data_IF_006029054202
#
_entry.id   IF_006029054202
#
_cell.length_a   1.000
_cell.length_b   1.000
_cell.length_c   1.000
_cell.angle_alpha   90.00
_cell.angle_beta   90.00
_cell.angle_gamma   90.00
#
_symmetry.space_group_name_H-M   'P 1'
#
loop_
_entity.id
_entity.type
_entity.pdbx_description
1 polymer ?
#
# COMPACT_ATOMS: atom_id res chain seq x y z
N UNK A 1 -13.88 14.25 27.77
CA UNK A 1 -12.61 13.84 26.83
C UNK A 1 -11.05 14.46 27.37
N UNK A 2 -11.54 15.22 28.18
CA UNK A 2 -9.95 15.90 29.38
C UNK A 2 -10.04 14.73 30.20
N UNK A 3 -10.65 14.39 31.42
CA UNK A 3 -10.43 13.48 32.56
C UNK A 3 -9.98 12.24 32.00
N UNK A 4 -10.09 11.34 30.70
CA UNK A 4 -8.72 10.39 30.32
C UNK A 4 -7.52 10.64 30.31
N UNK A 5 -6.75 11.93 30.79
CA UNK A 5 -5.50 11.99 29.83
C UNK A 5 -4.45 12.23 31.06
N UNK A 6 -5.29 12.20 32.64
CA UNK A 6 -4.41 12.38 33.67
C UNK A 6 -4.21 11.04 34.37
N UNK A 7 -5.13 10.33 33.98
CA UNK A 7 -5.13 8.58 34.40
C UNK A 7 -3.70 8.15 33.41
N UNK A 8 -3.62 8.40 32.22
CA UNK A 8 -2.70 7.98 31.25
C UNK A 8 -1.23 8.74 31.34
N UNK A 9 -1.40 9.91 31.71
CA UNK A 9 -0.05 10.53 32.08
C UNK A 9 1.05 9.77 33.41
N UNK A 10 -0.19 9.82 34.34
CA UNK A 10 0.04 8.62 35.74
C UNK A 10 0.50 7.71 35.10
N UNK A 11 0.20 6.41 34.25
CA UNK A 11 0.30 4.78 34.20
C UNK A 11 1.63 5.52 33.47
N UNK A 12 2.41 6.16 32.59
CA UNK A 12 3.19 6.53 31.79
C UNK A 12 4.11 7.29 32.31
N UNK A 13 3.97 7.97 33.32
CA UNK A 13 4.91 8.17 34.40
C UNK A 13 5.88 7.30 35.18
N UNK A 14 4.37 6.72 35.79
CA UNK A 14 5.19 5.57 36.63
C UNK A 14 6.46 4.04 35.66
N UNK A 15 6.05 3.88 34.51
CA UNK A 15 6.66 3.04 34.09
C UNK A 15 8.04 3.44 33.29
N UNK A 16 8.17 4.95 32.87
CA UNK A 16 9.30 5.45 32.39
C UNK A 16 10.07 5.62 33.74
N UNK A 17 10.00 5.90 35.05
CA UNK A 17 10.48 5.97 36.11
C UNK A 17 11.19 4.41 36.56
N UNK A 18 10.61 3.40 36.29
CA UNK A 18 11.13 1.84 36.35
C UNK A 18 12.31 1.59 35.04
N UNK A 19 12.12 2.49 34.40
CA UNK A 19 12.65 1.99 33.00
C UNK A 19 14.22 2.89 33.55
N UNK A 20 14.46 4.10 33.38
CA UNK A 20 15.72 4.61 33.94
C UNK A 20 16.23 4.23 35.45
N UNK A 21 15.91 3.37 36.15
CA UNK A 21 16.59 2.58 37.25
C UNK A 21 17.63 1.50 36.28
N UNK A 22 17.33 1.30 35.25
CA UNK A 22 17.90 -0.43 34.76
C UNK A 22 19.30 0.34 34.10
N UNK A 23 19.29 1.93 33.34
CA UNK A 23 20.21 1.89 32.72
C UNK A 23 21.02 3.10 33.53
N UNK A 24 21.21 2.97 34.89
CA UNK A 24 21.64 3.37 36.08
C UNK A 24 23.27 2.36 36.43
N UNK A 25 23.25 1.07 36.49
CA UNK A 25 24.11 0.36 36.93
C UNK A 25 25.24 -0.37 35.71
N UNK A 26 25.24 0.10 34.50
CA UNK A 26 26.40 -0.06 33.84
C UNK A 26 27.31 1.05 32.95
N UNK A 27 27.66 2.04 34.12
CA UNK A 27 28.78 2.27 34.52
C UNK A 27 29.30 2.83 35.43
N UNK A 28 30.15 1.87 36.08
CA UNK A 28 31.17 1.91 36.85
C UNK A 28 32.72 0.94 36.72
N UNK A 29 33.73 1.42 36.15
CA UNK A 29 34.48 0.41 35.95
C UNK A 29 35.84 1.20 35.30
N UNK A 30 36.36 1.92 35.30
CA UNK A 30 37.37 2.32 34.96
C UNK A 30 38.62 1.74 35.63
N UNK A 31 40.29 1.24 35.58
CA UNK A 31 41.19 1.38 34.86
C UNK A 31 42.11 0.56 34.73
N UNK A 32 42.48 -0.07 33.69
CA UNK A 32 44.16 0.00 33.46
C UNK A 32 44.96 -0.68 32.32
N UNK A 33 45.67 0.62 31.43
CA UNK A 33 46.36 0.25 30.42
C UNK A 33 47.58 -1.44 30.70
N UNK A 34 47.83 -2.20 29.70
CA UNK A 34 49.04 -2.45 29.16
C UNK A 34 49.20 -2.60 27.38
N UNK A 35 50.08 -2.47 27.02
CA UNK A 35 50.79 -2.20 25.20
C UNK A 35 50.48 -3.16 24.66
N UNK A 36 50.72 -3.44 23.43
CA UNK A 36 50.96 -4.05 22.01
C UNK A 36 50.34 -5.60 21.38
N UNK A 37 50.25 -6.20 20.28
CA UNK A 37 50.45 -5.19 19.11
C UNK A 37 49.53 -6.09 18.54
N UNK A 38 49.21 -5.32 17.13
CA UNK A 38 47.98 -5.30 16.12
C UNK A 38 48.52 -6.50 15.05
N UNK A 39 47.73 -7.98 15.35
CA UNK A 39 47.39 -9.20 14.02
C UNK A 39 46.31 -9.04 14.01
N UNK A 40 46.09 -8.87 12.60
CA UNK A 40 44.93 -9.47 12.06
C UNK A 40 44.43 -10.39 11.47
N UNK A 41 42.47 -10.63 12.58
CA UNK A 41 42.15 -12.20 12.65
C UNK A 41 42.15 -13.79 11.41
N UNK A 42 42.94 -13.61 10.75
CA UNK A 42 43.06 -14.56 9.86
C UNK A 42 43.78 -15.77 10.22
N UNK A 43 44.88 -16.17 11.70
CA UNK A 43 45.21 -17.48 11.96
C UNK A 43 44.64 -18.13 12.98
N UNK A 44 43.45 -18.08 12.65
CA UNK A 44 42.46 -19.11 14.05
C UNK A 44 42.55 -20.01 13.56
N UNK A 45 43.03 -21.04 11.92
CA UNK A 45 42.45 -22.21 11.55
C UNK A 45 43.50 -22.67 10.57
N UNK A 46 44.77 -22.79 11.04
CA UNK A 46 46.06 -23.30 10.84
C UNK A 46 46.30 -24.73 11.32
N UNK A 47 45.76 -25.85 10.93
CA UNK A 47 45.86 -27.38 11.16
C UNK A 47 47.20 -27.94 10.24
N UNK A 48 48.11 -28.10 10.77
CA UNK A 48 49.02 -29.02 10.18
C UNK A 48 49.25 -30.04 9.83
N UNK A 49 48.90 -30.91 8.55
CA UNK A 49 48.92 -32.14 8.19
C UNK A 49 49.84 -33.26 7.83
N UNK A 50 50.82 -34.04 7.63
CA UNK A 50 51.98 -34.28 7.99
C UNK A 50 52.18 -34.75 6.29
N UNK A 51 53.34 -34.71 5.58
CA UNK A 51 54.20 -35.20 4.38
C UNK A 51 53.86 -37.05 4.46
N UNK A 52 53.34 -37.43 3.37
CA UNK A 52 53.51 -39.33 3.03
C UNK A 52 53.47 -39.39 1.15
N UNK A 53 54.16 -39.84 0.37
CA UNK A 53 54.57 -40.80 -0.12
C UNK A 53 53.27 -40.51 -1.72
N UNK A 54 53.72 -39.89 -2.52
CA UNK A 54 54.00 -40.27 -4.04
C UNK A 54 52.54 -41.25 -4.50
N UNK A 55 51.60 -40.82 -5.58
CA UNK A 55 52.10 -41.00 -6.97
C UNK A 55 51.31 -40.29 -7.56
N UNK A 56 52.20 -40.01 -9.30
CA UNK A 56 51.61 -39.10 -10.13
C UNK A 56 50.77 -39.59 -11.18
N UNK A 57 49.73 -39.15 -11.74
CA UNK A 57 49.61 -39.63 -13.12
C UNK A 57 48.77 -38.11 -13.44
N UNK A 58 49.96 -37.75 -14.76
CA UNK A 58 49.41 -36.52 -15.45
C UNK A 58 48.89 -36.49 -16.52
N UNK A 59 47.77 -35.72 -17.06
CA UNK A 59 47.58 -35.73 -18.64
C UNK A 59 45.78 -34.67 -17.92
N UNK A 60 45.63 -33.61 -18.86
CA UNK A 60 46.43 -32.82 -19.87
C UNK A 60 45.10 -31.63 -20.23
N UNK A 61 45.89 -30.56 -19.95
CA UNK A 61 45.38 -29.19 -19.86
C UNK A 61 44.07 -28.90 -21.07
N UNK A 62 43.25 -28.03 -20.78
CA UNK A 62 42.29 -26.93 -21.71
C UNK A 62 42.05 -26.28 -21.32
N UNK A 63 42.48 -25.05 -21.00
CA UNK A 63 41.48 -23.20 -20.73
C UNK A 63 40.50 -23.41 -22.16
N UNK A 64 39.15 -23.73 -21.82
CA UNK A 64 38.53 -22.98 -22.65
C UNK A 64 37.26 -22.05 -22.06
N UNK A 65 38.01 -20.55 -22.26
CA UNK A 65 37.63 -19.06 -22.18
C UNK A 65 35.96 -19.60 -23.08
N UNK A 66 35.15 -18.91 -22.32
CA UNK A 66 33.29 -18.97 -22.33
C UNK A 66 33.50 -17.65 -23.60
N UNK A 67 32.97 -17.79 -24.70
CA UNK A 67 32.88 -16.60 -25.77
C UNK A 67 31.13 -16.13 -25.87
N UNK A 68 30.82 -14.70 -25.73
CA UNK A 68 29.81 -14.17 -25.53
C UNK A 68 28.67 -14.40 -26.90
N UNK A 69 27.72 -14.52 -26.43
CA UNK A 69 26.37 -14.71 -27.22
C UNK A 69 26.13 -13.98 -28.85
N UNK A 70 26.03 -15.49 -29.36
CA UNK A 70 25.31 -15.29 -30.90
C UNK A 70 25.67 -16.33 -31.52
N UNK A 71 24.56 -17.11 -31.43
CA UNK A 71 24.10 -18.67 -32.42
C UNK A 71 23.01 -19.20 -31.85
N UNK A 72 21.32 -19.39 -32.18
CA UNK A 72 20.77 -20.18 -31.94
C UNK A 72 20.72 -21.20 -32.51
N UNK A 73 20.59 -22.00 -32.29
CA UNK A 73 20.55 -23.27 -33.25
C UNK A 73 18.82 -23.67 -33.33
N UNK A 74 17.99 -23.52 -34.52
CA UNK A 74 16.68 -23.96 -34.00
C UNK A 74 16.16 -25.43 -33.85
N UNK A 75 16.97 -26.14 -33.61
CA UNK A 75 16.64 -27.58 -33.78
C UNK A 75 16.71 -27.87 -31.87
N UNK A 76 17.02 -26.69 -30.94
CA UNK A 76 17.25 -26.94 -29.47
C UNK A 76 15.45 -26.31 -29.11
N UNK A 77 15.08 -25.51 -29.72
CA UNK A 77 13.63 -25.23 -29.69
C UNK A 77 12.31 -26.00 -29.77
N UNK A 78 12.69 -27.06 -30.39
CA UNK A 78 11.65 -28.23 -30.49
C UNK A 78 11.50 -29.08 -29.65
N UNK A 79 12.63 -29.09 -29.20
CA UNK A 79 12.57 -30.33 -27.39
C UNK A 79 12.55 -29.73 -26.04
N UNK A 80 12.24 -28.60 -26.29
CA UNK A 80 11.79 -27.57 -24.57
C UNK A 80 10.28 -27.72 -25.01
N UNK A 81 9.63 -27.57 -26.14
CA UNK A 81 8.18 -27.54 -26.27
C UNK A 81 7.68 -28.99 -26.12
N UNK A 82 8.73 -29.70 -25.73
CA UNK A 82 7.55 -31.19 -25.71
C UNK A 82 7.20 -31.75 -24.09
N UNK A 83 8.03 -31.11 -23.36
CA UNK A 83 8.33 -30.89 -21.76
C UNK A 83 6.95 -30.23 -20.65
N UNK A 84 6.57 -29.71 -21.50
CA UNK A 84 5.44 -28.76 -20.73
C UNK A 84 3.43 -29.68 -20.82
N UNK A 85 3.98 -30.25 -21.84
CA UNK A 85 2.50 -31.40 -21.76
C UNK A 85 2.26 -32.20 -21.10
N UNK A 86 2.98 -32.54 -19.76
CA UNK A 86 2.37 -33.77 -19.00
C UNK A 86 2.72 -33.36 -17.67
N UNK A 87 2.39 -32.24 -17.07
CA UNK A 87 2.52 -31.03 -15.36
C UNK A 87 1.05 -31.14 -15.07
N UNK A 88 0.02 -32.06 -15.43
CA UNK A 88 -1.11 -32.42 -14.47
C UNK A 88 -1.35 -33.68 -14.45
N UNK A 89 -1.00 -34.06 -12.87
CA UNK A 89 -1.61 -34.67 -12.19
C UNK A 89 -0.42 -34.87 -10.72
N UNK A 90 -0.90 -33.99 -9.88
CA UNK A 90 -0.17 -34.58 -8.32
C UNK A 90 -1.53 -34.13 -7.61
N UNK A 91 -2.23 -34.62 -7.30
CA UNK A 91 -3.37 -34.96 -5.54
C UNK A 91 -2.61 -35.02 -4.57
N UNK A 92 -1.96 -34.89 -3.72
CA UNK A 92 -1.71 -35.19 -2.37
C UNK A 92 -2.80 -35.70 -1.26
N UNK A 93 -3.24 -36.84 -1.32
CA UNK A 93 -3.70 -37.38 -0.24
C UNK A 93 -3.70 -36.84 1.12
N UNK A 94 -4.50 -36.35 2.05
CA UNK A 94 -4.75 -36.42 3.78
C UNK A 94 -6.18 -36.89 3.87
N UNK A 95 -5.57 -38.34 4.67
CA UNK A 95 -7.26 -39.42 4.81
C UNK A 95 -7.60 -39.14 6.42
N UNK A 96 -8.45 -38.30 6.23
CA UNK A 96 -9.53 -39.13 7.96
C UNK A 96 -11.26 -39.82 7.80
N UNK A 97 -11.07 -40.60 8.30
CA UNK A 97 -12.38 -42.05 7.63
C UNK A 97 -14.18 -40.64 8.32
N UNK A 98 -15.15 -40.83 7.34
CA UNK A 98 -16.16 -41.45 7.63
C UNK A 98 -16.69 -41.57 6.32
N UNK A 99 -17.38 -42.58 6.30
CA UNK A 99 -18.11 -43.33 5.67
C UNK A 99 -19.69 -43.02 5.33
N UNK A 100 -20.05 -42.72 3.98
CA UNK A 100 -20.96 -43.45 3.26
C UNK A 100 -21.39 -43.02 1.94
N UNK A 101 -21.72 -44.04 1.34
CA UNK A 101 -22.16 -44.33 -0.12
C UNK A 101 -23.31 -43.35 -0.58
N UNK A 102 -23.06 -42.88 -1.85
CA UNK A 102 -23.66 -43.29 -3.05
C UNK A 102 -23.39 -42.46 -4.07
N UNK A 103 -23.62 -43.15 -5.58
CA UNK A 103 -23.96 -42.86 -7.00
C UNK A 103 -22.77 -41.98 -7.68
N UNK A 104 -21.61 -42.77 -8.38
CA UNK A 104 -21.09 -42.36 -9.96
C UNK A 104 -21.94 -41.50 -11.06
N UNK A 105 -20.87 -40.93 -11.35
CA UNK A 105 -20.67 -40.06 -13.27
C UNK A 105 -20.63 -38.66 -13.09
N UNK A 106 -19.31 -38.52 -13.48
CA UNK A 106 -18.60 -37.16 -14.04
C UNK A 106 -19.05 -37.08 -15.41
N UNK A 107 -18.80 -36.07 -16.39
CA UNK A 107 -18.79 -34.47 -15.88
C UNK A 107 -18.66 -33.50 -17.37
N UNK A 108 -19.67 -32.69 -17.54
CA UNK A 108 -19.43 -31.41 -18.74
C UNK A 108 -20.41 -30.42 -18.63
N UNK A 109 -19.56 -29.27 -17.63
CA UNK A 109 -20.04 -27.94 -17.62
C UNK A 109 -18.79 -27.58 -16.47
N UNK A 110 -18.22 -26.54 -17.60
CA UNK A 110 -17.40 -25.78 -17.50
C UNK A 110 -17.76 -24.43 -18.46
N UNK A 111 -18.39 -24.21 -19.19
CA UNK A 111 -18.43 -23.62 -20.46
C UNK A 111 -20.02 -22.95 -20.75
N UNK A 112 -20.73 -23.01 -19.43
CA UNK A 112 -21.90 -22.11 -19.17
C UNK A 112 -22.01 -21.03 -18.18
N UNK A 113 -21.20 -20.96 -17.24
CA UNK A 113 -21.06 -20.41 -15.95
C UNK A 113 -21.18 -18.46 -16.38
N UNK A 114 -20.62 -18.33 -17.69
CA UNK A 114 -20.36 -16.97 -18.51
C UNK A 114 -21.50 -16.10 -18.75
N UNK A 115 -22.68 -16.74 -18.91
CA UNK A 115 -23.87 -16.15 -19.34
C UNK A 115 -24.94 -15.81 -18.31
N UNK A 116 -24.99 -16.21 -16.98
CA UNK A 116 -25.71 -15.97 -15.84
C UNK A 116 -25.25 -15.12 -15.07
N UNK A 117 -24.10 -14.79 -14.83
CA UNK A 117 -23.46 -13.66 -14.91
C UNK A 117 -24.17 -11.80 -15.04
N UNK A 118 -24.49 -12.37 -16.36
CA UNK A 118 -25.49 -10.87 -17.12
C UNK A 118 -27.20 -10.53 -16.83
N UNK A 119 -27.46 -11.72 -16.30
CA UNK A 119 -28.87 -11.81 -16.43
C UNK A 119 -29.34 -11.43 -14.58
N UNK A 120 -28.39 -11.24 -13.34
CA UNK A 120 -28.79 -10.99 -11.90
C UNK A 120 -28.80 -9.47 -11.81
N UNK A 121 -27.66 -9.26 -12.49
CA UNK A 121 -27.48 -7.72 -12.02
C UNK A 121 -28.55 -6.30 -12.68
N UNK A 122 -29.44 -7.00 -13.46
CA UNK A 122 -30.02 -5.94 -14.37
C UNK A 122 -31.72 -5.89 -14.04
N UNK A 123 -32.36 -6.45 -12.87
CA UNK A 123 -33.76 -6.54 -13.30
C UNK A 123 -34.80 -6.16 -12.12
N UNK A 124 -34.80 -4.47 -12.17
CA UNK A 124 -35.67 -3.65 -11.91
C UNK A 124 -35.85 -3.00 -13.22
N UNK A 125 -36.75 -2.26 -13.90
CA UNK A 125 -38.40 -2.78 -13.92
C UNK A 125 -38.75 -2.88 -15.18
N UNK A 126 -39.37 -3.64 -15.85
CA UNK A 126 -40.50 -4.03 -16.86
C UNK A 126 -41.23 -5.39 -16.25
N UNK A 127 -42.40 -4.30 -16.46
CA UNK A 127 -43.89 -5.60 -16.13
C UNK A 127 -44.63 -4.55 -17.13
N UNK A 128 -45.20 -5.21 -18.29
CA UNK A 128 -46.51 -4.61 -18.89
C UNK A 128 -47.59 -4.91 -18.08
N UNK A 129 -48.76 -4.28 -18.26
CA UNK A 129 -50.30 -4.82 -18.43
C UNK A 129 -51.16 -3.41 -17.18
N UNK A 130 -51.70 -2.77 -18.05
CA UNK A 130 -52.39 -1.88 -18.08
C UNK A 130 -53.25 -1.74 -16.80
N UNK A 131 -53.75 -0.76 -16.44
CA UNK A 131 -54.87 -0.40 -15.74
C UNK A 131 -54.72 0.76 -14.36
N UNK A 132 -54.87 1.81 -14.62
CA UNK A 132 -55.33 3.69 -14.15
C UNK A 132 -54.90 3.30 -12.74
N UNK A 133 -54.23 4.74 -12.76
CA UNK A 133 -54.07 5.49 -11.33
C UNK A 133 -52.48 5.18 -10.71
N UNK A 134 -51.44 6.45 -10.88
CA UNK A 134 -50.18 6.38 -10.75
C UNK A 134 -49.84 6.57 -9.29
N UNK A 135 -49.08 5.76 -8.49
CA UNK A 135 -48.74 6.08 -6.98
C UNK A 135 -47.33 6.94 -7.57
N UNK A 136 -47.58 8.52 -6.78
CA UNK A 136 -46.29 9.08 -6.68
C UNK A 136 -44.98 8.31 -6.60
N UNK A 137 -43.90 8.63 -7.10
CA UNK A 137 -42.87 8.32 -7.00
C UNK A 137 -42.16 8.81 -5.65
N UNK A 138 -41.10 8.47 -5.10
CA UNK A 138 -40.55 9.23 -3.52
C UNK A 138 -39.99 9.98 -4.52
N UNK A 139 -39.34 11.65 -4.24
CA UNK A 139 -38.50 12.27 -4.42
C UNK A 139 -37.33 11.38 -4.24
N UNK A 140 -36.58 11.26 -4.42
CA UNK A 140 -35.13 10.88 -4.19
C UNK A 140 -34.80 11.86 -3.23
N UNK A 141 -34.13 11.40 -1.92
CA UNK A 141 -33.37 12.56 -1.43
C UNK A 141 -32.54 13.33 -2.41
N UNK A 142 -32.72 14.46 -1.31
CA UNK A 142 -31.34 15.73 -2.45
C UNK A 142 -29.62 15.29 -2.31
N UNK A 143 -29.34 14.59 -1.50
CA UNK A 143 -28.50 13.87 -1.45
C UNK A 143 -28.16 12.87 -2.30
N UNK A 144 -29.14 11.47 -2.21
CA UNK A 144 -28.91 10.78 -3.16
C UNK A 144 -28.86 11.21 -4.52
N UNK A 145 -29.89 12.01 -5.38
CA UNK A 145 -29.57 12.86 -6.49
C UNK A 145 -28.13 13.28 -7.03
N UNK A 146 -28.13 13.83 -5.96
CA UNK A 146 -26.33 14.72 -5.96
C UNK A 146 -25.36 13.40 -6.22
N UNK A 147 -25.23 12.56 -5.43
CA UNK A 147 -24.51 11.37 -5.54
C UNK A 147 -24.50 10.15 -6.88
N UNK A 148 -25.79 10.40 -7.20
CA UNK A 148 -26.07 9.73 -8.37
C UNK A 148 -25.48 10.75 -10.06
N UNK A 149 -25.22 11.80 -9.71
CA UNK A 149 -24.80 12.99 -10.52
C UNK A 149 -23.40 13.46 -10.87
N UNK A 150 -22.98 13.37 -9.35
CA UNK A 150 -21.58 12.66 -9.39
C UNK A 150 -20.91 11.65 -10.35
N UNK A 151 -21.61 10.91 -9.99
CA UNK A 151 -21.14 8.93 -10.47
C UNK A 151 -21.37 9.23 -11.79
N UNK A 152 -22.05 9.70 -12.10
CA UNK A 152 -23.09 10.16 -13.70
C UNK A 152 -21.92 10.52 -14.29
N UNK A 153 -21.19 11.84 -13.46
CA UNK A 153 -19.99 12.75 -14.22
C UNK A 153 -18.66 12.20 -14.27
N UNK A 154 -18.05 11.17 -12.92
CA UNK A 154 -17.24 10.41 -12.94
C UNK A 154 -17.17 9.35 -14.05
N UNK A 155 -18.14 8.53 -14.30
CA UNK A 155 -18.13 7.63 -15.45
C UNK A 155 -18.08 8.50 -17.29
N UNK A 156 -18.79 9.36 -17.17
CA UNK A 156 -18.52 10.21 -18.20
C UNK A 156 -16.58 10.36 -18.40
N UNK A 157 -16.60 11.21 -17.60
CA UNK A 157 -14.68 11.80 -17.16
C UNK A 157 -13.93 10.61 -17.78
N UNK A 158 -14.19 9.76 -16.81
CA UNK A 158 -13.69 8.36 -17.41
C UNK A 158 -13.67 7.03 -18.48
N UNK A 159 -14.71 7.52 -19.18
CA UNK A 159 -15.36 6.67 -20.84
C UNK A 159 -14.27 7.87 -21.88
N UNK A 160 -14.67 9.23 -21.62
CA UNK A 160 -13.65 9.85 -22.47
C UNK A 160 -12.00 9.53 -22.20
N UNK A 161 -11.36 9.68 -21.23
CA UNK A 161 -10.06 9.27 -21.39
C UNK A 161 -9.76 8.01 -21.74
N UNK A 162 -10.55 7.18 -20.96
CA UNK A 162 -10.42 5.51 -22.45
C UNK A 162 -10.58 5.58 -23.72
N UNK A 163 -11.58 6.39 -24.09
CA UNK A 163 -11.93 6.22 -25.68
C UNK A 163 -10.68 7.16 -26.40
N UNK A 164 -9.55 8.05 -25.45
CA UNK A 164 -8.48 7.94 -26.28
C UNK A 164 -6.96 7.14 -26.15
N UNK A 165 -7.21 5.95 -25.34
CA UNK A 165 -6.68 4.89 -24.60
C UNK A 165 -6.48 3.63 -25.66
N UNK A 166 -5.95 3.32 -26.35
CA UNK A 166 -5.76 1.93 -26.69
C UNK A 166 -5.31 0.48 -25.63
N UNK A 167 -4.85 1.28 -25.40
CA UNK A 167 -4.08 0.25 -23.95
C UNK A 167 -5.29 -0.49 -22.84
N UNK A 168 -6.26 0.44 -22.28
CA UNK A 168 -7.26 0.18 -21.57
C UNK A 168 -8.65 0.25 -21.64
N UNK A 169 -9.15 -0.77 -21.54
CA UNK A 169 -10.83 -0.63 -21.89
C UNK A 169 -11.87 -0.94 -20.62
N UNK A 170 -12.85 -0.41 -20.47
CA UNK A 170 -13.61 -0.26 -18.88
C UNK A 170 -14.18 -1.83 -18.94
N UNK A 171 -14.20 -2.37 -18.07
CA UNK A 171 -14.99 -3.66 -17.41
C UNK A 171 -16.45 -2.70 -17.07
N UNK A 172 -16.08 -2.34 -15.64
CA UNK A 172 -17.41 -1.72 -14.80
C UNK A 172 -17.09 -0.58 -13.91
N UNK A 173 -17.97 0.14 -13.57
CA UNK A 173 -17.70 1.04 -12.73
C UNK A 173 -17.97 -0.10 -11.21
N UNK A 174 -17.30 0.42 -10.01
CA UNK A 174 -17.11 -0.16 -9.19
C UNK A 174 -18.25 0.41 -7.33
N UNK A 175 -18.20 -0.52 -6.36
CA UNK A 175 -18.76 0.16 -5.33
C UNK A 175 -18.09 1.44 -4.86
N UNK A 176 -18.44 1.97 -3.59
CA UNK A 176 -17.43 2.77 -3.21
C UNK A 176 -16.45 2.06 -2.15
N UNK A 177 -15.25 1.52 -2.96
CA UNK A 177 -14.59 0.49 -1.98
C UNK A 177 -13.95 0.90 -0.93
N UNK A 178 -13.58 2.57 -0.96
CA UNK A 178 -12.58 3.27 -0.02
C UNK A 178 -13.02 4.18 1.03
N UNK A 179 -12.75 4.52 2.22
CA UNK A 179 -13.13 6.34 3.04
C UNK A 179 -13.96 7.48 2.34
N UNK A 180 -13.40 7.53 1.21
CA UNK A 180 -13.77 8.83 0.77
C UNK A 180 -14.52 9.17 -0.21
N UNK A 181 -15.49 9.67 -0.24
CA UNK A 181 -17.33 9.41 -1.32
C UNK A 181 -16.75 10.25 -2.44
N UNK A 182 -15.98 10.96 -2.26
CA UNK A 182 -15.49 11.87 -3.67
C UNK A 182 -14.61 11.01 -4.58
N UNK A 183 -14.05 10.23 -3.95
CA UNK A 183 -13.54 9.01 -5.01
C UNK A 183 -14.11 7.95 -6.13
N UNK A 184 -13.86 7.71 -6.89
CA UNK A 184 -14.62 6.78 -7.82
C UNK A 184 -13.97 5.46 -7.97
N UNK A 185 -14.10 4.46 -8.59
CA UNK A 185 -13.28 3.49 -8.59
C UNK A 185 -14.21 2.60 -9.69
N UNK A 186 -13.21 1.97 -10.70
CA UNK A 186 -13.87 1.42 -12.37
C UNK A 186 -12.58 0.38 -12.18
N UNK A 187 -12.94 -0.81 -12.72
CA UNK A 187 -12.62 -1.80 -13.17
C UNK A 187 -12.54 -1.84 -14.83
N UNK A 188 -10.90 -1.46 -14.89
CA UNK A 188 -10.40 -1.83 -16.34
C UNK A 188 -9.72 -2.84 -16.94
N UNK A 189 -9.86 -3.62 -18.00
CA UNK A 189 -8.67 -4.36 -18.65
C UNK A 189 -7.55 -3.44 -19.24
N UNK A 190 -6.45 -3.89 -19.26
CA UNK A 190 -4.74 -3.64 -19.71
C UNK A 190 -4.82 -4.56 -21.01
N UNK A 191 -5.22 -4.12 -22.12
CA UNK A 191 -5.12 -4.54 -23.00
C UNK A 191 -3.99 -5.04 -23.30
N UNK A 192 -2.74 -4.63 -23.06
CA UNK A 192 -1.42 -4.64 -23.78
C UNK A 192 -1.08 -6.05 -22.86
N UNK A 193 -1.17 -6.39 -21.66
CA UNK A 193 -0.53 -7.49 -21.15
C UNK A 193 -2.07 -8.28 -20.58
N UNK A 194 -3.16 -8.13 -20.93
CA UNK A 194 -3.64 -9.19 -20.51
C UNK A 194 -4.33 -9.05 -19.77
N UNK A 195 -4.39 -8.32 -18.78
CA UNK A 195 -4.82 -7.84 -17.16
C UNK A 195 -5.73 -6.81 -16.86
N UNK A 196 -6.31 -7.59 -15.99
CA UNK A 196 -7.26 -6.33 -14.96
C UNK A 196 -6.43 -6.09 -14.24
N UNK A 197 -6.99 -4.22 -14.20
CA UNK A 197 -6.46 -2.69 -13.22
C UNK A 197 -7.45 -2.16 -12.56
N UNK A 198 -7.39 -1.40 -11.48
CA UNK A 198 -8.02 -0.75 -10.99
C UNK A 198 -7.99 0.68 -11.38
N UNK A 199 -8.71 1.29 -11.98
CA UNK A 199 -8.58 2.81 -11.92
C UNK A 199 -9.35 3.32 -10.93
N UNK A 200 -8.69 4.97 -10.33
CA UNK A 200 -8.98 5.60 -9.13
C UNK A 200 -9.15 7.06 -9.79
N UNK A 201 -10.40 7.60 -10.14
CA UNK A 201 -10.67 8.45 -10.29
C UNK A 201 -10.96 9.68 -9.16
N UNK A 202 -9.73 10.54 -8.50
CA UNK A 202 -9.98 11.57 -7.52
C UNK A 202 -10.27 13.23 -8.17
N UNK A 203 -10.79 13.96 -7.60
CA UNK A 203 -11.08 15.29 -7.70
C UNK A 203 -9.75 15.72 -7.14
N UNK A 204 -9.19 16.95 -8.01
CA UNK A 204 -8.16 17.58 -7.89
C UNK A 204 -8.15 18.81 -6.81
N UNK A 205 -7.57 19.10 -5.44
CA UNK A 205 -7.17 19.85 -4.88
C UNK A 205 -6.95 21.03 -5.29
N UNK A 206 -7.46 22.67 -5.35
CA UNK A 206 -6.42 23.74 -5.13
C UNK A 206 -5.34 23.96 -5.03
N UNK A 207 -4.90 23.27 -4.09
CA UNK A 207 -3.46 23.01 -3.86
C UNK A 207 -2.61 22.22 -4.52
N UNK A 208 -3.00 21.17 -5.36
CA UNK A 208 -2.44 20.51 -6.71
C UNK A 208 -1.24 21.84 -7.16
N UNK A 209 -0.14 20.99 -7.09
CA UNK A 209 1.05 21.62 -7.82
C UNK A 209 0.86 21.31 -9.34
N UNK A 210 0.27 20.16 -9.80
CA UNK A 210 1.16 19.90 -10.81
C UNK A 210 -0.55 20.58 -12.15
N UNK A 211 0.60 20.26 -13.30
CA UNK A 211 -0.42 21.08 -14.71
C UNK A 211 -1.02 20.08 -15.46
N UNK A 212 -1.79 19.91 -16.27
CA UNK A 212 -2.71 19.28 -17.09
C UNK A 212 -1.91 19.33 -18.56
N UNK A 213 -1.05 19.06 -18.20
CA UNK A 213 -0.05 18.59 -19.86
C UNK A 213 0.99 17.55 -19.77
N UNK A 214 1.07 17.31 -21.10
CA UNK A 214 2.01 15.86 -21.46
C UNK A 214 3.42 15.60 -20.81
N UNK A 215 4.12 17.04 -21.03
CA UNK A 215 5.24 17.23 -19.55
C UNK A 215 5.04 16.88 -18.81
N UNK A 216 4.40 17.23 -17.78
CA UNK A 216 4.13 17.02 -16.46
C UNK A 216 3.60 15.36 -16.03
N UNK A 217 2.76 14.40 -16.96
CA UNK A 217 2.75 13.27 -17.00
C UNK A 217 4.01 12.08 -17.18
N UNK A 218 4.69 12.73 -18.55
CA UNK A 218 5.72 12.07 -18.59
C UNK A 218 6.78 12.14 -16.98
N UNK A 219 6.60 13.21 -16.65
CA UNK A 219 7.66 13.38 -15.39
C UNK A 219 7.39 12.69 -14.09
N UNK A 220 5.71 12.84 -14.05
CA UNK A 220 5.03 11.62 -13.27
C UNK A 220 5.54 10.18 -13.05
N UNK A 221 5.31 9.91 -14.45
CA UNK A 221 5.73 8.60 -15.05
C UNK A 221 7.09 8.24 -14.60
N UNK A 222 7.94 9.39 -14.73
CA UNK A 222 9.61 9.11 -14.42
C UNK A 222 9.45 9.10 -12.83
N UNK A 223 9.09 9.59 -12.34
CA UNK A 223 9.25 9.55 -10.71
C UNK A 223 8.91 8.58 -10.28
N UNK A 224 7.66 7.80 -10.63
CA UNK A 224 7.00 6.47 -10.65
C UNK A 224 7.35 5.33 -11.08
N UNK A 225 8.51 5.25 -11.90
CA UNK A 225 9.78 4.40 -12.67
C UNK A 225 10.54 4.36 -11.30
N UNK A 226 11.08 5.55 -11.04
CA UNK A 226 12.08 5.54 -10.23
C UNK A 226 11.90 5.39 -8.33
N UNK A 227 10.67 5.21 -8.13
CA UNK A 227 9.99 5.00 -6.84
C UNK A 227 9.55 3.41 -6.78
N UNK A 228 10.28 3.17 -7.46
CA UNK A 228 9.61 1.12 -7.63
C UNK A 228 10.67 0.60 -6.57
N UNK A 229 10.34 0.16 -6.07
CA UNK A 229 10.65 -0.96 -4.68
C UNK A 229 10.16 -1.97 -3.89
N UNK A 230 10.59 -2.88 -3.21
CA UNK A 230 9.74 -3.95 -3.21
C UNK A 230 8.61 -3.54 -2.22
N UNK A 231 8.47 -2.63 -1.17
CA UNK A 231 7.68 -2.32 -0.20
C UNK A 231 7.08 -1.11 -1.00
N UNK A 232 6.80 -0.66 -2.09
CA UNK A 232 5.76 0.20 -2.68
C UNK A 232 5.13 -0.46 -3.64
N UNK A 233 3.93 -0.09 -3.67
CA UNK A 233 2.81 -0.04 -4.73
C UNK A 233 2.79 0.22 -5.69
N UNK A 234 2.47 -0.29 -7.28
CA UNK A 234 2.84 0.92 -8.22
C UNK A 234 1.90 1.86 -8.46
N UNK A 235 2.37 2.94 -9.37
CA UNK A 235 1.32 3.29 -9.71
C UNK A 235 1.61 3.35 -11.32
N UNK A 236 0.36 2.84 -12.06
CA UNK A 236 1.19 2.32 -13.75
C UNK A 236 0.99 3.32 -14.25
N UNK A 237 0.12 4.18 -14.13
CA UNK A 237 -0.13 5.29 -15.02
C UNK A 237 -1.37 6.45 -13.96
N UNK A 238 -1.06 7.98 -14.35
CA UNK A 238 -1.73 9.02 -14.15
C UNK A 238 -1.83 9.86 -14.04
N UNK A 239 -3.09 10.41 -14.83
CA UNK A 239 -3.12 11.43 -15.90
C UNK A 239 -4.39 12.51 -15.13
N UNK A 240 -3.68 13.55 -15.51
CA UNK A 240 -4.88 14.78 -14.86
C UNK A 240 -5.60 15.53 -15.80
N UNK A 241 -6.75 15.39 -16.08
CA UNK A 241 -7.85 15.87 -16.55
C UNK A 241 -9.25 16.09 -16.23
N UNK A 242 -9.76 17.66 -16.61
CA UNK A 242 -11.35 17.93 -16.06
C UNK A 242 -11.68 18.14 -14.93
N UNK A 243 -10.50 18.62 -14.52
CA UNK A 243 -10.36 18.50 -12.81
C UNK A 243 -10.37 17.71 -11.58
N UNK A 244 -10.08 16.75 -12.77
CA UNK A 244 -9.27 15.17 -11.70
C UNK A 244 -7.97 14.28 -11.93
N UNK A 245 -7.69 13.41 -11.32
CA UNK A 245 -6.96 12.96 -11.59
C UNK A 245 -6.97 11.35 -11.68
N UNK A 246 -6.66 10.52 -12.73
CA UNK A 246 -7.19 9.09 -13.04
C UNK A 246 -5.48 8.75 -12.78
N UNK A 247 -5.60 7.56 -11.36
CA UNK A 247 -4.82 6.67 -11.56
C UNK A 247 -5.11 5.21 -11.90
N UNK A 248 -4.33 4.95 -12.02
CA UNK A 248 -4.18 3.04 -12.51
C UNK A 248 -2.93 2.67 -11.71
N UNK A 249 -3.62 1.36 -11.18
CA UNK A 249 -3.17 1.01 -9.89
C UNK A 249 -2.97 -0.61 -10.38
N UNK A 250 -2.44 -2.14 -10.25
CA UNK A 250 -2.41 -3.26 -10.21
C UNK A 250 -3.93 -3.40 -9.97
N UNK A 251 -4.60 -4.69 -9.99
CA UNK A 251 -5.59 -5.37 -9.44
C UNK A 251 -4.86 -6.49 -8.18
N UNK A 252 -5.94 -6.23 -7.25
CA UNK A 252 -5.70 -7.23 -5.63
C UNK A 252 -6.81 -7.69 -5.76
N UNK A 253 -7.14 -9.26 -5.25
CA UNK A 253 -8.51 -9.51 -5.22
C UNK A 253 -8.47 -9.56 -4.00
N UNK A 254 -7.35 -9.62 -3.08
CA UNK A 254 -7.20 -9.71 -1.54
C UNK A 254 -7.68 -8.30 -0.74
N UNK A 255 -7.73 -7.37 -1.70
CA UNK A 255 -8.00 -6.04 -0.98
C UNK A 255 -6.74 -5.32 -0.36
N UNK A 256 -6.84 -4.67 0.14
CA UNK A 256 -5.99 -3.56 1.40
C UNK A 256 -5.22 -4.74 2.24
N UNK A 257 -4.40 -4.22 3.32
CA UNK A 257 -4.65 -4.72 4.94
C UNK A 257 -5.55 -4.23 5.97
N UNK A 258 -6.13 -3.55 5.38
CA UNK A 258 -7.86 -3.23 6.35
C UNK A 258 -8.44 -4.75 5.97
N UNK A 259 -8.71 -4.64 4.49
CA UNK A 259 -9.46 -5.94 4.40
C UNK A 259 -9.19 -7.10 4.98
N UNK A 260 -7.90 -6.94 5.06
CA UNK A 260 -7.38 -8.58 5.78
C UNK A 260 -7.54 -8.57 6.82
N UNK A 261 -7.68 -7.16 7.80
CA UNK A 261 -7.66 -7.47 8.85
C UNK A 261 -9.06 -7.56 9.53
N UNK A 262 -10.21 -7.04 9.02
CA UNK A 262 -11.75 -7.32 9.26
C UNK A 262 -12.15 -8.39 8.68
N UNK A 263 -11.03 -9.22 7.78
CA UNK A 263 -11.95 -10.20 6.79
C UNK A 263 -12.52 -9.72 5.75
N UNK A 264 -12.55 -8.58 5.50
CA UNK A 264 -13.61 -8.10 4.29
C UNK A 264 -13.57 -8.44 2.92
N UNK A 265 -14.72 -8.72 2.79
CA UNK A 265 -14.50 -8.49 0.53
C UNK A 265 -14.51 -7.02 -0.01
N UNK A 266 -12.99 -7.29 -0.60
CA UNK A 266 -12.47 -6.17 -0.92
C UNK A 266 -13.42 -5.09 -2.10
N UNK A 267 -14.09 -6.06 -2.76
CA UNK A 267 -15.43 -5.51 -3.49
C UNK A 267 -16.71 -4.09 -3.16
N UNK A 268 -16.56 -5.07 -1.30
CA UNK A 268 -17.71 -4.42 -0.80
C UNK A 268 -17.59 -2.88 -0.91
N UNK A 269 -19.08 -2.28 -0.82
CA UNK A 269 -18.88 -0.89 -0.22
C UNK A 269 -18.22 -0.58 1.08
N UNK A 270 -17.50 0.40 1.18
CA UNK A 270 -17.00 0.89 2.34
C UNK A 270 -17.75 0.88 3.74
N UNK A 271 -18.65 1.63 3.41
CA UNK A 271 -19.89 1.84 4.79
C UNK A 271 -20.14 0.41 5.29
N UNK A 272 -20.12 -0.83 5.00
CA UNK A 272 -20.78 -1.77 4.92
C UNK A 272 -19.66 -3.01 5.69
N UNK A 273 -18.24 -2.53 5.00
CA UNK A 273 -16.72 -2.98 5.32
C UNK A 273 -16.96 -1.97 6.62
N UNK A 274 -15.80 -3.33 7.97
CA UNK A 274 -15.42 -2.10 9.26
C UNK A 274 -16.28 -2.03 10.18
N UNK A 275 -17.36 -2.47 10.38
CA UNK A 275 -18.65 -1.57 11.10
C UNK A 275 -18.32 -2.70 12.30
N UNK A 276 -17.71 -4.32 12.13
CA UNK A 276 -17.40 -4.88 13.36
C UNK A 276 -15.83 -5.36 13.59
N UNK A 277 -15.77 -5.17 15.07
CA UNK A 277 -14.35 -5.45 15.19
C UNK A 277 -13.51 -6.88 14.60
N UNK A 278 -12.50 -6.31 13.95
CA UNK A 278 -11.74 -7.67 13.42
C UNK A 278 -10.97 -8.29 14.30
N UNK A 279 -10.17 -9.48 13.83
CA UNK A 279 -9.77 -10.05 14.89
C UNK A 279 -8.20 -10.24 15.41
N UNK A 280 -7.64 -8.88 15.21
CA UNK A 280 -6.51 -8.65 14.99
C UNK A 280 -5.45 -9.56 14.28
N UNK A 281 -4.28 -9.49 13.74
CA UNK A 281 -3.60 -9.87 13.36
C UNK A 281 -2.21 -11.18 13.82
N UNK A 282 -1.80 -12.40 13.92
CA UNK A 282 -0.81 -13.10 14.34
C UNK A 282 0.37 -12.08 14.63
N UNK A 283 1.03 -12.06 15.87
CA UNK A 283 2.08 -10.88 16.32
C UNK A 283 3.58 -10.65 15.51
N UNK A 284 3.81 -12.59 14.81
CA UNK A 284 4.94 -12.19 14.08
C UNK A 284 4.58 -11.57 12.15
N UNK A 285 3.33 -11.36 11.95
CA UNK A 285 3.07 -10.82 10.94
C UNK A 285 2.79 -9.16 11.13
N UNK A 286 2.40 -9.05 12.28
CA UNK A 286 2.22 -7.69 12.81
C UNK A 286 4.11 -7.12 12.65
N UNK A 287 4.88 -7.69 13.48
CA UNK A 287 6.43 -7.23 13.56
C UNK A 287 6.35 -7.19 11.54
N UNK A 288 6.63 -8.29 11.19
CA UNK A 288 7.33 -8.11 9.58
C UNK A 288 6.30 -7.11 8.48
N UNK A 289 5.21 -6.86 8.84
CA UNK A 289 4.29 -5.33 7.94
C UNK A 289 4.80 -4.64 8.30
N UNK A 290 4.96 -4.52 10.21
CA UNK A 290 4.83 -3.26 10.60
C UNK A 290 6.54 -2.78 10.21
N UNK A 291 7.39 -4.41 9.90
CA UNK A 291 9.07 -3.91 9.18
C UNK A 291 8.54 -3.41 7.76
N UNK A 292 8.18 -3.89 7.47
CA UNK A 292 8.38 -3.76 5.50
C UNK A 292 7.62 -2.08 5.21
N UNK A 293 6.58 -2.02 6.08
CA UNK A 293 6.36 -0.33 5.72
C UNK A 293 7.27 0.29 6.02
N UNK A 294 7.48 0.30 7.29
CA UNK A 294 8.85 1.36 8.15
C UNK A 294 9.98 1.90 6.95
N UNK A 295 10.44 0.40 6.44
CA UNK A 295 11.18 0.33 5.13
C UNK A 295 10.85 1.14 3.85
N UNK A 296 9.52 0.98 3.48
CA UNK A 296 8.82 1.62 2.71
C UNK A 296 9.48 3.39 3.04
N UNK A 297 8.79 3.39 4.51
CA UNK A 297 8.51 4.85 4.78
C UNK A 297 10.23 5.28 4.53
N UNK A 298 10.88 5.03 4.87
CA UNK A 298 12.87 5.28 4.93
C UNK A 298 13.30 5.47 3.33
N UNK A 299 12.44 4.59 2.48
CA UNK A 299 13.15 4.48 0.78
C UNK A 299 12.45 5.66 0.29
N UNK A 300 11.21 5.99 0.84
CA UNK A 300 10.60 7.57 0.10
C UNK A 300 11.31 8.88 0.68
N UNK A 301 11.32 8.90 2.06
CA UNK A 301 12.47 9.88 2.55
C UNK A 301 13.72 9.87 1.80
N UNK A 302 14.51 8.59 1.84
CA UNK A 302 15.78 8.41 1.22
C UNK A 302 15.63 9.30 -0.29
N UNK A 303 14.49 9.14 -1.09
CA UNK A 303 14.38 9.59 -2.68
C UNK A 303 14.11 10.98 -2.00
N UNK A 304 13.91 11.47 -1.33
CA UNK A 304 13.35 13.53 -1.22
C UNK A 304 11.99 12.94 -1.22
N UNK A 305 10.95 12.66 -1.29
CA UNK A 305 9.79 12.40 -1.14
C UNK A 305 9.33 12.95 -0.11
N UNK A 306 8.16 13.78 -0.27
CA UNK A 306 7.40 14.40 0.97
C UNK A 306 6.70 13.74 1.77
N UNK A 307 6.77 13.81 3.40
CA UNK A 307 6.29 13.23 4.41
C UNK A 307 5.07 12.52 4.16
N UNK A 308 5.21 11.21 3.69
CA UNK A 308 3.96 10.24 3.59
C UNK A 308 2.64 10.73 4.75
N UNK A 309 2.05 11.56 4.39
CA UNK A 309 0.53 11.87 5.32
C UNK A 309 -0.35 10.86 5.06
N UNK A 310 -0.59 9.99 3.86
CA UNK A 310 -1.39 8.69 3.87
C UNK A 310 -1.69 7.40 3.93
N UNK A 311 -0.48 7.06 5.10
CA UNK A 311 -0.32 6.04 5.73
C UNK A 311 -1.56 5.88 6.50
N UNK A 312 -1.90 4.64 6.11
CA UNK A 312 -3.36 3.83 6.89
C UNK A 312 -3.18 2.51 6.22
N UNK A 313 -4.10 1.78 7.30
CA UNK A 313 -4.35 0.31 6.66
C UNK A 313 -4.89 0.21 5.41
N UNK A 314 -5.70 0.71 5.40
CA UNK A 314 -6.47 1.10 4.00
C UNK A 314 -5.81 1.23 2.64
N UNK A 315 -4.54 2.11 2.70
CA UNK A 315 -3.42 2.73 1.81
C UNK A 315 -2.37 1.45 1.74
N UNK A 316 -2.38 -0.06 2.35
CA UNK A 316 -1.13 -1.04 2.35
C UNK A 316 -1.78 -1.64 1.68
N UNK A 317 -1.28 -2.26 0.53
CA UNK A 317 -1.53 -3.23 -0.22
C UNK A 317 -0.25 -4.63 0.19
N UNK A 318 -1.28 -6.19 0.95
CA UNK A 318 -0.56 -7.68 1.03
C UNK A 318 -0.96 -8.33 0.06
N UNK A 319 0.28 -8.63 -0.98
CA UNK A 319 0.53 -9.25 -1.65
C UNK A 319 1.82 -10.85 -1.68
N UNK A 320 1.14 -11.60 -1.38
CA UNK A 320 2.11 -12.75 -1.08
C UNK A 320 3.15 -13.10 0.11
N UNK A 321 2.42 -12.23 1.29
CA UNK A 321 2.44 -12.01 2.65
C UNK A 321 4.08 -10.57 2.64
N UNK A 322 3.86 -9.94 1.54
CA UNK A 322 4.78 -8.68 1.55
C UNK A 322 3.75 -7.49 1.52
N UNK A 323 3.70 -6.79 3.02
CA UNK A 323 3.39 -5.16 2.55
C UNK A 323 3.68 -4.02 1.33
N UNK A 324 3.10 -3.39 0.93
CA UNK A 324 3.88 -2.34 0.35
C UNK A 324 2.81 -0.98 0.25
N UNK A 325 3.34 0.04 0.53
CA UNK A 325 2.71 1.49 0.29
C UNK A 325 1.90 1.40 -0.68
N UNK A 326 0.63 1.89 -0.87
CA UNK A 326 -0.04 2.81 -2.21
C UNK A 326 -0.88 4.28 -1.60
N UNK A 327 -0.88 4.51 -2.85
CA UNK A 327 -1.65 6.09 -2.38
C UNK A 327 -0.72 6.66 -2.51
N UNK A 328 0.34 7.01 -3.16
CA UNK A 328 1.43 7.50 -3.53
C UNK A 328 1.10 9.22 -4.10
N UNK A 329 -0.18 8.71 -5.15
CA UNK A 329 -0.30 9.90 -5.93
C UNK A 329 -1.36 10.92 -5.06
N UNK A 330 -1.80 10.72 -3.99
CA UNK A 330 -2.67 11.45 -3.12
C UNK A 330 -1.71 12.64 -2.42
N UNK A 331 -0.20 12.43 -2.70
CA UNK A 331 0.44 13.18 -1.63
C UNK A 331 1.16 14.30 -3.07
N UNK A 332 1.00 13.93 -4.30
CA UNK A 332 1.13 14.63 -5.73
C UNK A 332 0.21 15.46 -5.85
N UNK A 333 -1.16 15.14 -5.97
CA UNK A 333 -2.09 15.86 -6.20
C UNK A 333 -3.27 16.76 -5.28
N UNK A 334 -1.84 16.93 -3.84
CA UNK A 334 -2.52 17.02 -2.78
C UNK A 334 -3.57 17.13 -1.98
N UNK A 335 -3.88 15.83 -1.67
CA UNK A 335 -5.50 14.86 -1.59
C UNK A 335 -5.20 15.00 0.02
N UNK A 336 -6.84 15.39 0.67
CA UNK A 336 -6.40 15.77 2.32
C UNK A 336 -6.54 14.45 3.07
N UNK A 337 -5.24 14.66 3.89
CA UNK A 337 -4.98 13.47 4.59
C UNK A 337 -6.30 13.20 5.71
N UNK A 338 -5.86 11.82 6.39
CA UNK A 338 -6.89 11.27 7.15
C UNK A 338 -6.85 12.68 8.97
N UNK A 339 -8.00 12.93 8.92
CA UNK A 339 -7.86 13.72 10.72
C UNK A 339 -6.41 13.31 11.23
N UNK A 340 -6.30 12.28 11.85
CA UNK A 340 -4.63 12.28 12.92
C UNK A 340 -3.34 12.59 12.09
N UNK A 341 -3.42 12.63 10.60
CA UNK A 341 -2.23 12.87 9.77
C UNK A 341 -1.92 14.10 9.46
N UNK A 342 -3.54 14.97 9.68
CA UNK A 342 -3.71 16.47 9.03
C UNK A 342 -3.18 17.35 10.38
N UNK A 343 -3.99 16.88 11.70
CA UNK A 343 -3.44 17.41 12.54
C UNK A 343 -1.93 17.66 13.13
N UNK A 344 -1.47 16.37 12.45
CA UNK A 344 0.27 16.29 12.89
C UNK A 344 1.02 17.03 12.32
N UNK A 345 2.51 17.31 13.35
CA UNK A 345 3.15 17.85 13.05
C UNK A 345 3.98 17.30 11.67
N UNK A 346 5.20 17.82 10.76
CA UNK A 346 5.42 16.80 9.69
C UNK A 346 6.70 16.14 9.94
N UNK A 347 6.93 16.79 11.13
CA UNK A 347 8.29 15.45 11.65
C UNK A 347 8.07 14.39 12.42
N UNK A 348 6.40 13.96 12.88
CA UNK A 348 5.93 13.09 13.07
C UNK A 348 4.67 12.00 12.74
N UNK A 349 4.34 12.65 11.47
CA UNK A 349 2.78 12.60 11.07
C UNK A 349 3.32 10.78 10.46
N UNK A 350 4.19 10.62 10.33
CA UNK A 350 4.66 9.00 9.72
C UNK A 350 5.09 8.12 10.82
N UNK A 351 5.65 8.50 11.70
CA UNK A 351 6.20 7.66 12.96
C UNK A 351 4.42 7.59 13.83
N UNK A 352 3.40 8.13 13.82
CA UNK A 352 1.88 8.83 14.57
C UNK A 352 1.14 7.79 13.30
N UNK A 353 1.13 8.06 12.06
CA UNK A 353 0.41 7.09 11.22
C UNK A 353 0.52 5.42 11.39
N UNK A 354 2.37 5.20 11.32
CA UNK A 354 2.50 4.20 11.72
C UNK A 354 2.03 2.79 12.99
N UNK A 355 1.78 4.17 13.89
CA UNK A 355 1.35 3.72 15.45
C UNK A 355 -0.01 3.30 14.92
N UNK A 356 -0.72 4.17 14.27
CA UNK A 356 -2.16 3.92 14.21
C UNK A 356 -2.47 2.39 13.59
N UNK A 357 -1.43 2.28 12.31
CA UNK A 357 -1.53 0.91 11.69
C UNK A 357 -0.87 -0.16 12.32
N UNK A 358 0.08 -0.10 13.47
CA UNK A 358 -0.07 -0.97 14.45
C UNK A 358 -0.88 -1.29 15.58
N UNK A 359 -1.58 -0.41 15.90
CA UNK A 359 -2.88 -0.54 16.56
C UNK A 359 -3.73 -1.48 15.90
N UNK A 360 -4.01 -0.96 14.95
CA UNK A 360 -5.46 -1.21 13.75
C UNK A 360 -4.98 -3.26 13.70
N UNK A 361 -3.77 -3.50 13.06
CA UNK A 361 -3.25 -4.87 13.20
C UNK A 361 -3.55 -5.75 14.62
N UNK A 362 -3.13 -5.42 15.44
CA UNK A 362 -3.18 -6.05 16.71
C UNK A 362 -4.81 -5.78 17.51
N UNK A 363 -5.26 -4.86 17.32
CA UNK A 363 -6.78 -4.68 18.18
C UNK A 363 -7.56 -5.26 17.37
N UNK A 364 -7.51 -5.16 15.41
CA UNK A 364 -8.57 -5.27 15.00
C UNK A 364 -9.97 -4.12 14.92
N UNK A 365 -9.66 -2.84 15.36
CA UNK A 365 -10.39 -1.88 15.40
C UNK A 365 -9.53 -0.24 15.38
N UNK A 366 -10.45 0.65 14.99
CA UNK A 366 -9.79 2.30 15.42
C UNK A 366 -8.66 1.91 16.50
N UNK A 367 -7.77 2.72 16.43
CA UNK A 367 -6.91 3.34 17.60
C UNK A 367 -7.74 3.58 18.85
N UNK A 368 -7.45 3.15 19.86
CA UNK A 368 -7.80 2.90 21.27
C UNK A 368 -6.93 2.68 22.51
N UNK A 369 -6.31 3.71 22.49
CA UNK A 369 -5.31 3.39 23.56
C UNK A 369 -5.25 2.98 25.12
N UNK A 370 -6.79 2.75 25.48
CA UNK A 370 -6.92 2.35 26.70
C UNK A 370 -7.20 0.28 26.54
N UNK A 371 -6.93 0.11 25.22
CA UNK A 371 -6.99 -1.18 24.75
C UNK A 371 -5.35 -1.75 24.77
N UNK A 372 -4.84 -1.27 25.43
CA UNK A 372 -3.44 -1.41 25.05
C UNK A 372 -3.16 -2.32 26.23
N UNK A 373 -3.06 -2.21 27.70
CA UNK A 373 -2.89 -3.35 28.40
C UNK A 373 -3.85 -4.66 28.71
N UNK A 374 -4.82 -4.82 27.51
CA UNK A 374 -5.17 -6.49 27.14
C UNK A 374 -4.41 -7.45 26.06
N UNK A 375 -4.22 -6.14 24.88
CA UNK A 375 -3.34 -6.47 24.06
C UNK A 375 -1.83 -6.54 24.53
N UNK A 376 -1.61 -6.19 25.35
CA UNK A 376 0.19 -6.46 26.09
C UNK A 376 0.29 -8.01 26.10
N UNK A 377 -0.84 -8.82 26.36
CA UNK A 377 -0.74 -10.30 26.39
C UNK A 377 -0.32 -11.17 25.48
N UNK A 378 -0.66 -10.83 24.18
CA UNK A 378 -0.72 -11.31 23.13
C UNK A 378 0.55 -10.28 21.71
N UNK A 379 0.77 -9.18 22.33
CA UNK A 379 1.38 -8.23 21.04
C UNK A 379 2.29 -7.40 22.27
N UNK A 380 3.43 -8.04 23.25
CA UNK A 380 3.53 -7.13 24.36
C UNK A 380 4.98 -6.16 23.69
N UNK A 381 5.80 -6.51 22.65
CA UNK A 381 7.04 -5.85 22.07
C UNK A 381 6.05 -4.70 21.04
N UNK A 382 4.99 -5.39 20.37
CA UNK A 382 4.44 -4.09 19.61
C UNK A 382 3.68 -3.10 20.94
N UNK A 383 2.76 -3.52 21.30
CA UNK A 383 2.30 -2.34 22.58
C UNK A 383 3.35 -1.65 23.07
N UNK A 384 4.87 -2.02 23.76
CA UNK A 384 5.37 -0.99 23.87
C UNK A 384 6.31 -0.12 22.84
N UNK A 385 5.95 -0.26 21.63
CA UNK A 385 6.74 0.27 20.27
C UNK A 385 5.45 1.77 20.11
N UNK A 386 3.92 0.72 20.56
CA UNK A 386 2.85 1.69 20.33
C UNK A 386 2.64 2.73 21.02
N UNK A 387 2.94 2.56 22.68
CA UNK A 387 3.26 3.05 23.87
C UNK A 387 4.60 4.20 23.88
N UNK A 388 5.83 3.83 22.99
CA UNK A 388 6.97 5.14 22.60
C UNK A 388 6.11 5.90 21.58
N UNK A 389 5.54 5.56 20.04
CA UNK A 389 5.21 6.63 18.99
C UNK A 389 3.72 7.45 19.63
N UNK A 390 3.38 7.17 20.39
CA UNK A 390 2.08 8.17 21.16
C UNK A 390 2.30 8.65 22.22
N UNK A 391 3.69 8.49 22.81
CA UNK A 391 4.58 9.16 24.15
C UNK A 391 4.66 10.87 23.74
N UNK A 392 5.58 11.22 24.29
CA UNK A 392 5.86 12.39 24.46
C UNK A 392 7.04 12.90 23.27
N UNK A 393 8.01 11.89 24.00
CA UNK A 393 9.21 11.74 22.89
C UNK A 393 8.89 10.59 21.89
N UNK A 394 8.88 10.63 20.18
CA UNK A 394 7.87 9.74 19.52
C UNK A 394 9.66 9.46 18.87
N UNK A 395 10.17 7.89 18.74
CA UNK A 395 11.34 7.71 17.98
C UNK A 395 10.97 8.01 16.69
N UNK A 396 11.84 8.72 15.89
CA UNK A 396 12.12 8.90 14.77
C UNK A 396 12.26 7.13 13.39
N UNK A 397 11.71 7.18 12.62
CA UNK A 397 12.07 6.18 11.77
C UNK A 397 12.94 4.81 11.54
N UNK A 398 14.54 6.18 11.73
CA UNK A 398 15.66 5.46 11.95
C UNK A 398 15.86 4.85 13.44
N UNK A 399 15.85 5.48 14.56
CA UNK A 399 15.15 4.70 15.81
C UNK A 399 14.67 3.52 15.75
N UNK A 400 13.48 3.47 15.50
CA UNK A 400 12.53 2.54 15.36
C UNK A 400 13.21 1.42 14.48
N UNK A 401 14.04 1.82 13.53
CA UNK A 401 14.36 0.37 12.93
C UNK A 401 15.70 -0.01 14.03
N UNK A 402 15.93 0.18 14.57
CA UNK A 402 16.72 -0.38 15.72
C UNK A 402 16.06 -1.23 17.24
N UNK A 403 15.19 -0.60 17.01
CA UNK A 403 14.12 -1.66 18.14
C UNK A 403 14.12 -3.24 17.75
N UNK A 404 14.31 -3.54 19.26
CA UNK A 404 14.04 -4.90 19.51
C UNK A 404 13.57 -5.85 17.89
N UNK A 405 11.81 -5.21 17.99
CA UNK A 405 11.05 -5.77 17.39
C UNK A 405 11.36 -5.77 15.94
N UNK A 406 11.79 -4.59 15.20
CA UNK A 406 12.36 -4.72 14.04
C UNK A 406 13.01 -5.44 13.42
N UNK A 407 14.52 -4.95 14.51
CA UNK A 407 16.05 -4.86 13.89
C UNK A 407 16.01 -6.48 13.53
N UNK A 408 15.31 -7.69 14.20
CA UNK A 408 15.53 -9.17 14.12
C UNK A 408 15.11 -9.72 13.04
N UNK A 409 14.22 -8.95 11.55
CA UNK A 409 13.23 -9.39 11.19
C UNK A 409 13.68 -9.67 10.07
N UNK A 410 14.14 -10.60 9.37
CA UNK A 410 14.62 -10.43 7.61
C UNK A 410 13.91 -10.35 7.30
N UNK A 411 14.38 -9.16 5.98
CA UNK A 411 13.80 -8.88 4.38
C UNK A 411 14.15 -9.58 3.26
N UNK A 412 13.71 -10.67 2.63
CA UNK A 412 14.17 -11.65 1.73
C UNK A 412 14.13 -10.76 1.00
N UNK A 413 12.97 -10.25 0.61
CA UNK A 413 13.09 -8.85 -0.55
C UNK A 413 14.00 -8.42 -0.76
N UNK A 414 14.93 -7.62 -0.26
CA UNK A 414 15.98 -6.61 -0.01
C UNK A 414 17.26 -7.53 0.08
N UNK A 415 17.26 -9.12 -0.19
CA UNK A 415 18.42 -9.82 -0.49
C UNK A 415 18.96 -9.94 -1.92
N UNK A 416 18.34 -10.09 -2.85
CA UNK A 416 18.32 -10.45 -3.74
C UNK A 416 19.19 -10.27 -4.87
N UNK A 417 19.47 -10.96 -6.08
CA UNK A 417 20.31 -10.10 -6.88
C UNK A 417 19.84 -9.59 -8.29
N UNK A 418 18.43 -9.65 -8.05
CA UNK A 418 17.40 -9.20 -9.00
C UNK A 418 17.02 -8.18 -8.51
N UNK A 419 17.22 -7.50 -7.66
CA UNK A 419 16.97 -6.42 -7.68
C UNK A 419 16.80 -5.45 -8.16
N UNK A 420 15.64 -4.52 -8.51
CA UNK A 420 15.12 -3.85 -9.51
C UNK A 420 16.49 -2.30 -8.62
N UNK A 421 17.16 -1.31 -9.49
CA UNK A 421 18.15 -0.26 -9.25
C UNK A 421 17.22 0.55 -8.17
N UNK A 422 16.78 0.38 -7.12
CA UNK A 422 16.29 1.04 -6.23
C UNK A 422 16.99 2.39 -5.76
N UNK A 423 18.45 2.22 -6.00
CA UNK A 423 19.66 3.24 -5.67
C UNK A 423 19.43 4.21 -7.03
N UNK A 424 18.62 4.21 -8.02
CA UNK A 424 18.24 5.42 -9.00
C UNK A 424 18.25 6.31 -8.27
N UNK A 425 19.40 7.70 -8.83
CA UNK A 425 18.82 8.72 -8.15
C UNK A 425 17.77 9.68 -9.10
N UNK A 426 17.21 10.13 -8.56
CA UNK A 426 15.59 11.37 -9.42
C UNK A 426 16.45 12.19 -9.98
N UNK A 427 15.71 12.68 -10.97
CA UNK A 427 16.41 13.51 -11.96
C UNK A 427 15.91 15.22 -11.13
N UNK A 428 16.85 16.23 -11.65
CA UNK A 428 16.83 17.14 -11.37
C UNK A 428 15.02 17.62 -10.90
N UNK A 429 14.43 17.39 -12.00
CA UNK A 429 13.26 18.22 -12.34
C UNK A 429 12.51 16.98 -11.05
N UNK A 430 12.73 15.96 -10.99
CA UNK A 430 11.70 14.89 -10.58
C UNK A 430 12.18 15.70 -8.56
N UNK A 431 12.87 15.92 -8.48
CA UNK A 431 13.37 16.62 -7.13
C UNK A 431 12.57 18.03 -7.16
N UNK A 432 12.67 18.74 -8.10
CA UNK A 432 12.32 20.35 -7.98
C UNK A 432 10.33 20.42 -7.60
N UNK A 433 9.89 19.46 -8.55
CA UNK A 433 8.82 18.59 -8.38
C UNK A 433 7.81 18.34 -6.92
N UNK A 434 8.75 17.50 -6.21
CA UNK A 434 8.54 16.71 -4.87
C UNK A 434 8.91 18.29 -4.01
N UNK A 435 9.91 18.89 -4.63
CA UNK A 435 9.84 20.08 -3.96
C UNK A 435 8.46 20.91 -3.73
N UNK A 436 7.92 21.23 -4.88
CA UNK A 436 6.69 21.86 -5.34
C UNK A 436 5.70 21.28 -4.22
N UNK A 437 5.71 20.12 -4.28
CA UNK A 437 4.52 19.30 -3.61
C UNK A 437 4.88 19.53 -1.66
N UNK A 438 5.75 19.65 -1.36
CA UNK A 438 6.58 19.65 -0.18
C UNK A 438 6.15 20.88 0.24
N UNK A 439 6.21 22.02 -0.31
CA UNK A 439 5.67 23.03 -0.29
C UNK A 439 4.36 23.54 -0.03
N UNK A 440 3.62 22.89 -0.28
CA UNK A 440 2.00 23.10 -0.71
C UNK A 440 1.68 22.49 0.61
N UNK A 441 2.06 21.28 1.06
CA UNK A 441 1.61 20.64 2.10
C UNK A 441 2.03 21.13 3.63
N UNK A 442 2.82 22.40 3.67
CA UNK A 442 2.95 23.19 4.54
C UNK A 442 2.47 24.22 4.70
N UNK A 443 1.85 24.70 3.88
CA UNK A 443 1.03 26.00 3.72
C UNK A 443 -0.04 25.49 4.30
N UNK A 444 -0.99 26.30 5.27
CA UNK A 444 -2.05 26.67 5.84
C UNK A 444 -3.19 26.37 5.03
N UNK A 445 -4.46 26.14 5.00
CA UNK A 445 -5.36 26.25 3.97
C UNK A 445 -5.52 28.13 4.35
N UNK A 446 -5.56 28.41 3.00
CA UNK A 446 -5.97 29.89 3.29
C UNK A 446 -7.49 30.30 3.80
N UNK A 447 -7.69 31.00 4.53
CA UNK A 447 -9.18 31.02 4.81
C UNK A 447 -9.74 31.91 3.63
N UNK A 448 -10.75 31.89 3.02
CA UNK A 448 -11.21 32.70 2.20
C UNK A 448 -11.68 33.78 2.61
N UNK A 449 -10.83 35.15 1.99
CA UNK A 449 -11.66 36.29 2.71
C UNK A 449 -13.24 36.68 2.13
N UNK A 450 -13.91 37.00 3.17
CA UNK A 450 -15.37 36.93 3.28
C UNK A 450 -15.27 38.65 2.19
N UNK A 451 -16.23 37.76 0.98
CA UNK A 451 -15.99 39.49 -0.26
C UNK A 451 -16.68 40.15 0.92
N UNK A 452 -16.53 41.91 0.13
CA UNK A 452 -17.31 43.02 0.22
C UNK A 452 -18.18 42.82 -1.10
N UNK A 453 -19.32 42.71 -1.16
CA UNK A 453 -19.80 43.31 -2.64
C UNK A 453 -20.01 44.20 -3.65
N UNK A 454 -19.63 43.69 -5.23
CA UNK A 454 -19.68 44.27 -6.06
C UNK A 454 -20.28 43.17 -7.10
N UNK A 455 -21.20 44.03 -8.16
CA UNK A 455 -22.13 43.12 -9.09
C UNK A 455 -21.50 42.47 -10.53
N UNK A 456 -22.14 41.62 -10.60
CA UNK A 456 -21.57 41.20 -12.19
C UNK A 456 -20.86 41.83 -13.29
N UNK A 457 -19.79 41.88 -14.30
CA UNK A 457 -19.48 42.08 -15.82
C UNK A 457 -19.35 39.98 -16.24
N UNK A 458 -19.71 39.94 -17.11
CA UNK A 458 -20.05 38.90 -18.24
C UNK A 458 -18.85 38.15 -18.72
N UNK A 459 -19.00 36.37 -18.21
CA UNK A 459 -17.92 35.87 -19.24
C UNK A 459 -16.53 35.79 -19.17
N UNK A 460 -15.70 35.01 -18.07
CA UNK A 460 -14.74 34.33 -18.53
C UNK A 460 -14.81 33.07 -17.43
N UNK A 461 -14.01 31.84 -18.12
CA UNK A 461 -13.99 30.34 -17.71
C UNK A 461 -14.25 30.62 -15.61
N UNK A 462 -15.60 29.62 -15.74
CA UNK A 462 -15.64 29.22 -14.21
C UNK A 462 -14.65 28.52 -14.11
N UNK A 463 -13.34 29.11 -13.19
CA UNK A 463 -12.39 28.31 -12.42
C UNK A 463 -13.22 27.66 -10.87
N UNK A 464 -13.92 26.30 -11.27
CA UNK A 464 -14.84 26.04 -9.29
C UNK A 464 -13.68 25.89 -8.86
N UNK A 465 -13.43 27.10 -8.15
CA UNK A 465 -12.81 27.05 -6.93
C UNK A 465 -13.67 26.17 -5.93
N UNK A 466 -14.27 25.14 -6.41
CA UNK A 466 -14.85 24.21 -5.07
C UNK A 466 -13.38 22.99 -4.24
N UNK A 467 -13.11 23.96 -3.32
CA UNK A 467 -12.78 23.17 -2.08
C UNK A 467 -13.67 22.12 -1.52
N UNK A 468 -13.99 20.98 -2.14
CA UNK A 468 -14.25 20.35 -2.18
C UNK A 468 -14.09 19.64 -0.49
N UNK A 469 -14.41 19.88 0.48
CA UNK A 469 -14.62 19.54 2.05
C UNK A 469 -14.84 18.05 1.77
N UNK A 470 -13.29 17.46 1.80
CA UNK A 470 -13.25 15.92 2.03
C UNK A 470 -13.91 15.18 3.00
N UNK A 471 -15.07 14.60 2.68
CA UNK A 471 -15.76 13.63 4.01
C UNK A 471 -15.21 12.78 3.79
N UNK A 472 -14.93 11.83 5.27
CA UNK A 472 -14.02 11.06 5.17
C UNK A 472 -15.48 9.98 6.02
N UNK A 473 -15.49 8.79 5.42
CA UNK A 473 -16.32 7.47 6.43
C UNK A 473 -15.32 7.21 6.76
N UNK A 474 -15.69 6.76 8.28
CA UNK A 474 -14.91 6.35 9.16
C UNK A 474 -15.32 4.74 9.45
#
# INVERSE_FOLDING_TARGET
>A
MLFKFEDFKAYLFRKTVKMFNLYQHMKSGDTKEQKEPETTGHDRFYQERSRSSYRKKKRGGACRRAQSAAEFNPESVAAANKRDAFRIRSVSTDKEESEEENSERTPLVAQKIDSLAKLLFNKSIMGSGSGKSSPSEPTASPRLAEQSMESSVALAICNEYLSHSTRYSMISSLNPIGSRASKKWFAIHDNSIKADRLLILTPLSSKCPIEQNEHSRELIMELFRALHHPYIYPVLDLELCNGHALAVLPYNSRGSLKDLIYKSTWSDEYSRKYGSTGTGLPPTQVARFGRQILEGLLFLKEKGFPPFRHLHSGNVMVQNGVARLCGLENTLIAATPRPPARSAALERVETLSLGHVLFEMCAGADTDLTLLPDLANNYSQVVDIIEMLFGPHPPNLHELLLCELFRKIDLREMKGSCLPNFSQRLSRSCLSLLGEVARRQQTPPRRAPGSPGTPPTRRRYVQLDQDYTEEWQW
#
